data_IF_501347683977
#
_entry.id   IF_501347683977
#
_cell.length_a   1.000
_cell.length_b   1.000
_cell.length_c   1.000
_cell.angle_alpha   90.00
_cell.angle_beta   90.00
_cell.angle_gamma   90.00
#
_symmetry.space_group_name_H-M   'P 1'
#
loop_
_entity.id
_entity.type
_entity.pdbx_description
1 polymer ?
#
# COMPACT_ATOMS: atom_id res chain seq x y z
N UNK A 1 -18.82 3.10 -26.73
CA UNK A 1 -18.40 1.97 -26.28
C UNK A 1 -16.87 2.24 -27.11
N UNK A 2 -16.14 2.75 -27.56
CA UNK A 2 -15.09 2.22 -28.55
C UNK A 2 -13.82 2.36 -28.01
N UNK A 3 -13.74 2.85 -26.40
CA UNK A 3 -12.72 2.49 -25.66
C UNK A 3 -12.49 1.92 -24.74
N UNK A 4 -13.42 0.35 -24.99
CA UNK A 4 -13.85 -0.77 -23.61
C UNK A 4 -13.49 -1.95 -24.45
N UNK A 5 -12.81 -2.84 -23.44
CA UNK A 5 -12.78 -2.12 -22.18
C UNK A 5 -11.19 -1.13 -22.08
N UNK A 6 -10.86 -0.95 -20.99
CA UNK A 6 -10.07 -0.15 -20.52
C UNK A 6 -8.70 -0.90 -19.66
N UNK A 7 -7.81 -1.36 -20.46
CA UNK A 7 -6.81 -2.11 -20.40
C UNK A 7 -5.20 -1.13 -20.58
N UNK A 8 -4.73 -0.58 -19.47
CA UNK A 8 -3.43 0.36 -19.13
C UNK A 8 -2.87 -0.89 -19.16
N UNK A 9 -1.25 -0.33 -19.84
CA UNK A 9 0.01 -1.15 -19.60
C UNK A 9 0.45 -1.39 -18.42
N UNK A 10 0.12 -0.78 -17.78
CA UNK A 10 0.58 -0.23 -16.17
C UNK A 10 -0.61 -0.07 -15.49
N UNK A 11 -0.36 -0.13 -14.14
CA UNK A 11 -1.10 0.52 -13.13
C UNK A 11 -0.66 0.71 -11.85
N UNK A 12 -0.64 2.28 -11.60
CA UNK A 12 0.08 3.16 -10.90
C UNK A 12 -0.80 3.81 -9.71
N UNK A 13 -0.47 4.04 -8.80
CA UNK A 13 -1.46 4.74 -7.56
C UNK A 13 -0.69 6.34 -7.50
N UNK A 14 -1.86 6.88 -7.34
CA UNK A 14 -1.65 8.28 -7.00
C UNK A 14 -2.09 8.91 -5.67
N UNK A 15 -1.26 9.79 -4.64
CA UNK A 15 -1.49 10.30 -3.73
C UNK A 15 -3.27 11.50 -4.03
N UNK A 16 -4.07 11.25 -3.10
CA UNK A 16 -5.28 11.71 -3.10
C UNK A 16 -5.29 13.04 -3.28
N UNK A 17 -5.79 13.90 -4.20
CA UNK A 17 -6.21 15.63 -4.27
C UNK A 17 -6.65 16.07 -2.75
N UNK A 18 -6.96 15.46 -1.81
CA UNK A 18 -7.17 15.97 -1.07
C UNK A 18 -6.12 16.48 -0.37
N UNK A 19 -6.07 17.79 0.67
CA UNK A 19 -4.76 18.88 0.73
C UNK A 19 -4.31 18.52 2.10
N UNK A 20 -5.33 17.81 3.41
CA UNK A 20 -4.89 16.93 4.36
C UNK A 20 -3.78 16.08 4.03
N UNK A 21 -4.29 14.49 3.10
CA UNK A 21 -3.74 13.79 3.12
C UNK A 21 -2.45 14.07 1.59
N UNK A 22 -2.48 14.98 1.30
CA UNK A 22 -1.03 15.49 0.64
C UNK A 22 0.16 16.10 1.49
N UNK A 23 -0.64 16.80 2.30
CA UNK A 23 0.08 17.47 3.53
C UNK A 23 0.90 16.29 4.52
N UNK A 24 -0.08 15.19 4.97
CA UNK A 24 0.45 14.03 5.45
C UNK A 24 1.64 13.45 4.86
N UNK A 25 1.33 12.89 3.36
CA UNK A 25 2.18 12.43 2.72
C UNK A 25 3.52 13.07 2.50
N UNK A 26 3.36 14.15 2.45
CA UNK A 26 4.67 15.49 2.37
C UNK A 26 5.96 15.19 3.24
N UNK A 27 4.76 14.64 5.02
CA UNK A 27 5.68 14.77 6.35
C UNK A 27 6.39 13.73 6.00
N UNK A 28 5.56 12.41 5.79
CA UNK A 28 5.88 10.86 5.89
C UNK A 28 7.30 10.96 4.43
N UNK A 29 7.22 11.50 3.49
CA UNK A 29 8.15 11.41 2.45
C UNK A 29 9.74 12.06 3.14
N UNK A 30 9.20 12.91 3.75
CA UNK A 30 10.71 13.75 4.51
C UNK A 30 11.47 13.17 5.36
N UNK A 31 10.38 12.38 6.10
CA UNK A 31 11.10 11.45 7.16
C UNK A 31 11.90 10.20 6.77
N UNK A 32 11.22 9.76 5.20
CA UNK A 32 11.52 8.50 4.70
C UNK A 32 12.99 8.87 4.42
N UNK A 33 13.17 9.91 3.75
CA UNK A 33 14.48 10.33 3.46
C UNK A 33 15.93 10.67 4.51
N UNK A 34 15.48 10.67 5.55
CA UNK A 34 16.40 10.91 6.61
C UNK A 34 16.31 9.42 7.28
N UNK A 35 15.75 8.12 6.97
CA UNK A 35 15.27 7.41 8.14
C UNK A 35 16.56 6.12 7.77
N UNK A 36 17.09 5.52 8.31
CA UNK A 36 18.01 4.57 8.39
C UNK A 36 17.49 3.28 7.79
N UNK A 37 16.39 2.82 8.41
CA UNK A 37 15.56 1.94 8.32
C UNK A 37 14.02 2.42 8.83
N UNK A 38 13.11 1.71 7.58
CA UNK A 38 11.23 1.82 7.60
C UNK A 38 10.87 0.67 8.12
N UNK A 39 9.90 1.02 9.66
CA UNK A 39 9.12 -0.31 10.19
C UNK A 39 8.13 -0.19 9.93
N UNK A 40 7.14 -0.98 8.99
CA UNK A 40 6.28 -1.21 8.34
C UNK A 40 5.09 -1.20 10.11
N UNK A 41 4.47 -0.77 10.14
CA UNK A 41 3.19 -1.16 11.26
C UNK A 41 2.22 -0.96 10.90
N UNK A 42 2.02 -1.47 9.44
CA UNK A 42 0.34 -1.30 9.16
C UNK A 42 -0.38 -2.97 9.90
N UNK A 43 -1.61 -2.80 9.54
CA UNK A 43 -2.34 -3.62 10.42
C UNK A 43 -1.80 -5.14 10.00
N UNK A 44 -1.70 -6.26 10.87
CA UNK A 44 -1.46 -7.41 10.47
C UNK A 44 -2.30 -8.60 9.85
N UNK A 45 -2.36 -7.70 7.97
CA UNK A 45 -3.58 -8.75 7.36
C UNK A 45 -2.79 -7.77 6.05
N UNK A 46 -3.64 -8.19 4.92
CA UNK A 46 -3.21 -8.01 3.52
C UNK A 46 -3.58 -6.13 3.31
N UNK A 47 -4.60 -5.23 3.60
CA UNK A 47 -4.97 -4.24 3.42
C UNK A 47 -3.69 -3.82 4.14
N UNK A 48 -3.64 -3.71 5.62
CA UNK A 48 -2.47 -2.70 5.69
C UNK A 48 -1.14 -3.08 5.46
N UNK A 49 -0.59 -4.07 5.22
CA UNK A 49 0.36 -4.24 3.87
C UNK A 49 0.49 -3.47 3.19
N UNK A 50 -0.76 -3.46 1.64
CA UNK A 50 -0.85 -3.10 0.63
C UNK A 50 -0.88 -1.62 0.65
N UNK A 51 -1.41 -0.87 1.88
CA UNK A 51 -1.21 0.99 2.01
C UNK A 51 0.54 1.23 2.34
N UNK A 52 0.59 0.40 3.17
CA UNK A 52 1.47 0.86 3.38
C UNK A 52 2.76 0.92 2.52
N UNK A 53 3.08 -0.15 1.61
CA UNK A 53 3.91 -0.35 0.47
C UNK A 53 3.57 0.53 -0.77
N UNK A 54 2.30 0.95 -0.53
CA UNK A 54 1.98 2.04 -1.67
C UNK A 54 2.23 3.65 -1.12
N UNK A 55 2.51 3.27 -0.41
CA UNK A 55 3.20 5.03 0.36
C UNK A 55 4.71 4.87 0.38
N UNK A 56 5.56 4.06 0.47
CA UNK A 56 6.62 3.44 0.10
C UNK A 56 6.98 3.50 -1.33
N UNK A 57 6.15 3.32 -2.26
CA UNK A 57 6.67 3.16 -3.88
C UNK A 57 6.58 4.64 -3.96
N UNK A 58 5.43 5.44 -3.64
CA UNK A 58 5.00 6.44 -4.28
C UNK A 58 6.11 7.57 -3.50
N UNK A 59 6.36 7.67 -2.27
CA UNK A 59 7.97 8.42 -1.38
C UNK A 59 9.19 7.75 -2.27
N UNK A 60 9.04 6.65 -3.04
CA UNK A 60 10.53 5.91 -3.93
C UNK A 60 11.16 5.51 -3.12
N UNK A 61 10.66 4.96 -1.75
CA UNK A 61 11.73 4.81 -0.89
C UNK A 61 12.38 3.47 -1.19
N UNK A 62 13.89 3.44 -1.18
CA UNK A 62 14.43 2.10 -1.83
C UNK A 62 15.44 1.55 -0.44
N UNK A 63 15.17 1.84 0.92
CA UNK A 63 16.45 2.14 1.92
C UNK A 63 15.85 0.68 2.53
N UNK A 64 16.16 0.15 3.54
CA UNK A 64 15.89 -0.95 4.31
C UNK A 64 14.43 -0.95 5.37
N UNK A 65 13.36 -2.27 4.58
CA UNK A 65 12.28 -2.22 5.39
C UNK A 65 12.56 -3.18 6.28
N UNK A 66 11.48 -2.93 7.71
CA UNK A 66 11.39 -4.22 8.19
C UNK A 66 9.93 -4.04 8.62
N UNK A 67 9.10 -5.48 9.07
CA UNK A 67 8.11 -5.12 9.10
C UNK A 67 7.49 -6.02 10.77
N UNK A 68 6.71 -4.72 11.28
CA UNK A 68 6.03 -5.40 12.72
C UNK A 68 4.92 -6.17 12.66
N UNK A 69 4.79 -7.49 12.62
CA UNK A 69 3.80 -8.28 12.51
C UNK A 69 2.76 -8.55 13.71
N UNK A 70 2.14 -7.75 14.15
CA UNK A 70 0.56 -7.90 15.58
C UNK A 70 -0.26 -7.40 15.36
N UNK A 71 -1.12 -8.68 16.16
CA UNK A 71 -2.42 -8.14 15.96
C UNK A 71 -3.38 -7.65 17.67
N UNK A 72 -2.71 -7.50 18.36
CA UNK A 72 -2.45 -6.79 19.73
C UNK A 72 -2.01 -5.62 20.17
N UNK A 73 -2.37 -4.65 20.60
CA UNK A 73 -1.97 -3.32 20.62
C UNK A 73 -1.55 -3.43 22.29
N UNK A 74 -1.39 -4.37 23.05
CA UNK A 74 -0.79 -4.07 24.49
C UNK A 74 0.88 -3.89 24.86
N UNK A 75 1.00 -3.43 25.60
CA UNK A 75 2.48 -2.94 25.65
C UNK A 75 3.43 -4.50 25.42
N UNK A 76 3.01 -5.31 25.72
CA UNK A 76 3.55 -6.77 25.98
C UNK A 76 3.85 -6.90 24.30
N UNK A 77 3.09 -7.20 23.94
CA UNK A 77 2.93 -7.66 22.36
C UNK A 77 3.78 -6.87 21.33
N UNK A 78 3.45 -5.29 21.66
CA UNK A 78 4.52 -4.39 21.07
C UNK A 78 5.42 -4.28 21.12
N UNK A 79 6.58 -4.49 22.76
CA UNK A 79 7.53 -5.25 22.82
C UNK A 79 8.19 -6.02 22.05
N UNK A 80 7.49 -7.28 22.35
CA UNK A 80 7.98 -8.89 21.94
C UNK A 80 8.07 -8.56 20.20
N UNK A 81 6.66 -7.50 19.53
CA UNK A 81 6.88 -7.44 18.00
C UNK A 81 8.16 -6.83 17.39
N UNK A 82 8.50 -5.94 18.42
CA UNK A 82 9.68 -4.79 18.10
C UNK A 82 10.98 -6.32 18.01
N UNK A 83 10.97 -6.44 19.05
CA UNK A 83 12.00 -7.64 19.22
C UNK A 83 12.01 -8.92 18.29
N UNK A 84 11.08 -8.90 18.12
CA UNK A 84 11.15 -9.99 16.27
C UNK A 84 10.21 -9.30 15.05
N UNK A 85 10.98 -8.24 14.57
CA UNK A 85 10.76 -8.11 13.31
C UNK A 85 11.47 -8.62 12.27
N UNK A 86 10.56 -8.90 11.16
CA UNK A 86 11.04 -9.54 9.94
C UNK A 86 10.89 -8.50 8.62
N UNK A 87 11.96 -9.41 7.96
CA UNK A 87 12.17 -8.33 6.83
C UNK A 87 11.02 -8.39 5.66
N UNK A 88 10.64 -7.25 5.32
CA UNK A 88 9.67 -6.74 4.03
C UNK A 88 9.10 -8.01 3.32
N UNK A 89 10.60 -8.48 2.93
CA UNK A 89 10.46 -9.84 1.55
C UNK A 89 9.40 -10.63 2.18
N UNK A 90 9.43 -11.25 3.46
CA UNK A 90 8.70 -12.22 4.23
C UNK A 90 7.37 -12.23 3.72
N UNK A 91 6.73 -10.69 3.20
CA UNK A 91 5.58 -10.70 3.18
C UNK A 91 4.97 -9.64 1.60
N UNK A 92 6.14 -10.22 0.64
CA UNK A 92 5.96 -9.73 -0.83
C UNK A 92 4.34 -10.45 -2.00
N UNK A 93 4.26 -11.93 -0.73
CA UNK A 93 3.40 -12.40 -1.83
C UNK A 93 2.18 -12.10 -1.04
N UNK A 94 2.02 -11.65 -0.02
CA UNK A 94 0.45 -10.85 0.41
C UNK A 94 0.59 -9.34 -0.05
N UNK A 95 1.61 -8.39 -0.48
CA UNK A 95 1.63 -7.45 -1.30
C UNK A 95 1.04 -7.94 -2.57
N UNK A 96 1.52 -8.67 -3.15
CA UNK A 96 1.04 -8.69 -5.23
C UNK A 96 -0.40 -9.46 -4.28
N UNK A 97 -0.74 -10.06 -3.58
CA UNK A 97 -2.52 -10.59 -3.78
C UNK A 97 -2.79 -9.21 -3.59
N UNK A 98 -2.72 -8.68 -2.77
CA UNK A 98 -3.42 -7.33 -2.13
C UNK A 98 -3.21 -6.21 -3.83
N UNK A 99 -2.18 -5.80 -4.27
CA UNK A 99 -2.38 -5.39 -5.51
C UNK A 99 -2.86 -6.03 -6.45
N UNK A 100 -2.76 -7.40 -6.75
CA UNK A 100 -3.88 -8.25 -7.99
C UNK A 100 -4.80 -7.76 -7.68
N UNK A 101 -5.47 -8.10 -6.18
CA UNK A 101 -6.88 -7.83 -6.03
C UNK A 101 -7.74 -6.29 -6.20
N UNK A 102 -6.29 -5.28 -6.21
CA UNK A 102 -6.91 -3.30 -6.64
C UNK A 102 -7.03 -3.72 -8.15
N UNK A 103 -6.10 -4.40 -9.40
CA UNK A 103 -6.06 -4.26 -10.02
C UNK A 103 -7.54 -4.87 -10.38
N UNK A 104 -7.80 -6.00 -10.05
CA UNK A 104 -9.02 -6.61 -10.66
C UNK A 104 -10.08 -6.16 -10.45
N UNK A 105 -10.32 -5.63 -8.96
CA UNK A 105 -11.37 -4.90 -9.18
C UNK A 105 -11.54 -3.17 -9.79
N UNK A 106 -10.44 -2.66 -10.06
CA UNK A 106 -10.22 -1.62 -10.86
C UNK A 106 -11.09 -2.09 -12.20
N UNK A 107 -10.25 -2.90 -12.68
CA UNK A 107 -10.81 -3.16 -14.13
C UNK A 107 -12.09 -3.83 -14.73
N UNK A 108 -12.59 -4.76 -13.39
CA UNK A 108 -14.15 -4.89 -13.53
C UNK A 108 -15.15 -3.50 -13.60
N UNK A 109 -14.83 -3.09 -12.47
CA UNK A 109 -15.45 -1.54 -11.82
C UNK A 109 -15.93 -0.55 -13.03
N UNK A 110 -14.64 -0.32 -13.78
CA UNK A 110 -14.38 0.95 -14.65
C UNK A 110 -14.84 0.17 -16.13
N UNK A 111 -14.81 -0.93 -16.45
CA UNK A 111 -15.31 -1.36 -17.47
C UNK A 111 -16.80 -1.96 -17.43
N UNK A 112 -17.46 -2.82 -16.54
CA UNK A 112 -18.65 -2.98 -16.35
C UNK A 112 -19.81 -1.90 -15.82
N UNK A 113 -19.50 -0.97 -15.38
CA UNK A 113 -19.80 0.71 -14.95
C UNK A 113 -20.42 1.37 -16.42
N UNK A 114 -18.92 1.67 -17.13
CA UNK A 114 -19.59 2.06 -18.73
C UNK A 114 -19.69 1.70 -19.20
N UNK A 115 -19.95 0.09 -19.06
CA UNK A 115 -20.74 -0.60 -20.47
C UNK A 115 -22.17 -0.56 -19.95
N UNK A 116 -22.47 -0.79 -19.04
CA UNK A 116 -24.32 -0.30 -18.15
C UNK A 116 -24.66 0.63 -17.87
N UNK A 117 -23.35 1.57 -17.62
CA UNK A 117 -24.25 3.08 -17.86
C UNK A 117 -24.74 3.97 -19.26
N UNK A 118 -23.99 3.70 -20.65
CA UNK A 118 -23.92 4.14 -21.89
C UNK A 118 -24.73 3.41 -22.56
N UNK A 119 -24.97 1.84 -22.58
CA UNK A 119 -25.74 0.98 -22.90
C UNK A 119 -27.54 1.42 -22.55
#
# INVERSE_FOLDING_TARGET
LNNLPMLPEKFEVKVSSNSGIQKQFNIIKGLFEKAEVIINCGDAGQEGELIQRWVMNEAHYKGEVKRLWISSLTSEAIKEGFENLKPASDYDNLYYAGFSRAIGDWLLGINATRLFTVK
#
